data_IF_711520093956
#
_entry.id   IF_711520093956
#
_cell.length_a   1.000
_cell.length_b   1.000
_cell.length_c   1.000
_cell.angle_alpha   90.00
_cell.angle_beta   90.00
_cell.angle_gamma   90.00
#
_symmetry.space_group_name_H-M   'P 1'
#
loop_
_entity.id
_entity.type
_entity.pdbx_description
1 polymer ?
#
# COMPACT_ATOMS: atom_id res chain seq x y z
N UNK A 1 41.04 -33.05 -25.79
CA UNK A 1 41.04 -32.60 -27.01
C UNK A 1 39.49 -32.48 -27.47
N UNK A 2 39.24 -31.42 -27.58
CA UNK A 2 37.75 -30.93 -27.71
C UNK A 2 36.86 -30.64 -26.40
N UNK A 3 36.07 -29.60 -25.99
CA UNK A 3 35.95 -28.06 -25.62
C UNK A 3 35.78 -27.65 -25.01
N UNK A 4 35.97 -26.14 -24.84
CA UNK A 4 35.38 -25.37 -23.62
C UNK A 4 33.60 -24.77 -23.75
N UNK A 5 33.40 -24.63 -22.94
CA UNK A 5 32.29 -24.21 -22.47
C UNK A 5 32.74 -22.88 -21.87
N UNK A 6 32.30 -21.37 -22.75
CA UNK A 6 32.39 -20.21 -22.74
C UNK A 6 31.43 -19.58 -22.02
N UNK A 7 31.66 -18.80 -21.14
CA UNK A 7 31.02 -16.84 -20.98
C UNK A 7 29.50 -16.98 -21.23
N UNK A 8 29.31 -15.81 -20.49
CA UNK A 8 28.67 -14.49 -20.00
C UNK A 8 26.94 -14.46 -19.96
N UNK A 9 26.75 -13.52 -19.43
CA UNK A 9 25.37 -12.83 -19.34
C UNK A 9 24.72 -12.58 -17.83
N UNK A 10 25.64 -10.92 -17.23
CA UNK A 10 25.64 -10.80 -15.80
C UNK A 10 24.27 -10.32 -16.23
N UNK A 11 23.93 -10.06 -14.63
CA UNK A 11 22.99 -9.16 -14.66
C UNK A 11 23.31 -8.69 -12.70
N UNK A 12 24.02 -7.42 -12.80
CA UNK A 12 24.23 -6.52 -11.78
C UNK A 12 22.87 -5.90 -11.30
N UNK A 13 22.37 -6.92 -9.95
CA UNK A 13 21.67 -5.37 -8.99
C UNK A 13 22.23 -5.55 -7.93
N UNK A 14 23.03 -4.84 -7.66
CA UNK A 14 23.66 -3.61 -6.98
C UNK A 14 22.38 -2.74 -7.20
N UNK A 15 21.54 -2.54 -6.51
CA UNK A 15 20.76 -1.25 -6.29
C UNK A 15 20.76 -1.60 -4.54
N UNK A 16 21.31 -0.56 -4.18
CA UNK A 16 21.18 0.06 -2.78
C UNK A 16 19.39 0.50 -2.89
N UNK A 17 18.62 -0.20 -2.98
CA UNK A 17 17.33 0.00 -2.45
C UNK A 17 16.73 -0.15 -1.16
N UNK A 18 16.93 0.91 -0.40
CA UNK A 18 16.62 1.13 0.92
C UNK A 18 15.29 0.29 0.88
N UNK A 19 14.91 -0.54 1.59
CA UNK A 19 13.94 -1.69 2.19
C UNK A 19 12.64 -0.99 2.08
N UNK A 20 11.79 -1.44 0.53
CA UNK A 20 10.57 -0.26 0.49
C UNK A 20 9.90 -0.67 1.99
N UNK A 21 9.33 0.29 2.75
CA UNK A 21 8.91 0.55 3.73
C UNK A 21 7.52 0.32 3.84
N UNK A 22 7.18 -0.72 4.65
CA UNK A 22 5.65 -1.27 4.85
C UNK A 22 5.22 0.07 5.65
N UNK A 23 3.79 0.83 5.06
CA UNK A 23 3.39 2.07 5.78
C UNK A 23 2.97 1.57 7.05
N UNK A 24 2.74 0.75 7.89
CA UNK A 24 2.41 0.43 8.96
C UNK A 24 3.29 1.16 10.03
N UNK A 25 4.75 0.53 9.38
CA UNK A 25 5.83 1.08 10.32
C UNK A 25 6.18 2.49 10.31
N UNK A 26 5.75 2.80 8.91
CA UNK A 26 5.94 4.17 8.86
C UNK A 26 5.00 5.27 9.65
N UNK A 27 3.51 4.45 9.66
CA UNK A 27 2.65 5.04 10.34
C UNK A 27 2.58 5.18 11.77
N UNK A 28 3.13 4.03 12.10
CA UNK A 28 3.71 3.85 13.61
C UNK A 28 4.89 4.64 14.16
N UNK A 29 6.11 5.03 13.40
CA UNK A 29 6.79 5.77 13.80
C UNK A 29 6.68 7.67 13.61
N UNK A 30 5.47 7.79 12.82
CA UNK A 30 5.34 9.15 12.92
C UNK A 30 3.71 9.35 13.68
N UNK A 31 3.19 8.48 14.48
CA UNK A 31 1.94 8.94 15.39
C UNK A 31 1.66 7.70 15.71
N UNK A 32 2.14 7.03 17.17
CA UNK A 32 2.08 5.83 17.74
C UNK A 32 0.18 5.54 17.78
N UNK A 33 -0.73 6.29 17.57
CA UNK A 33 -2.40 5.94 17.50
C UNK A 33 -2.53 5.77 16.61
N UNK A 34 -2.08 5.79 15.29
CA UNK A 34 -2.54 6.34 14.37
C UNK A 34 -3.87 5.26 13.20
N UNK A 35 -4.06 4.16 14.33
CA UNK A 35 -5.47 3.06 14.69
C UNK A 35 -6.15 4.39 15.28
N UNK A 36 -5.95 4.50 16.61
CA UNK A 36 -7.30 5.13 16.77
C UNK A 36 -7.39 6.69 17.29
N UNK A 37 -6.44 7.11 16.97
CA UNK A 37 -5.95 8.41 17.99
C UNK A 37 -7.08 9.36 16.18
N UNK A 38 -7.02 10.96 16.79
CA UNK A 38 -7.58 12.10 16.30
C UNK A 38 -7.03 12.03 14.77
N UNK A 39 -8.02 11.56 13.79
CA UNK A 39 -7.70 12.02 12.34
C UNK A 39 -7.33 12.93 11.92
N UNK A 40 -7.88 14.57 12.29
CA UNK A 40 -7.32 15.68 11.84
C UNK A 40 -6.07 15.65 12.18
N UNK A 41 -5.77 15.64 13.47
CA UNK A 41 -3.95 15.82 13.98
C UNK A 41 -3.33 14.61 13.35
N UNK A 42 -3.75 13.04 12.85
CA UNK A 42 -2.93 12.24 11.98
C UNK A 42 -2.82 12.78 10.83
N UNK A 43 -3.57 13.13 10.03
CA UNK A 43 -3.59 13.58 8.42
C UNK A 43 -2.67 14.72 8.73
N UNK A 44 -2.75 15.87 9.33
CA UNK A 44 -2.10 17.11 9.58
C UNK A 44 -0.42 16.26 9.17
N UNK A 45 -0.20 15.84 10.66
CA UNK A 45 1.32 14.86 10.32
C UNK A 45 1.70 14.41 8.70
N UNK A 46 0.69 13.82 8.37
CA UNK A 46 1.28 12.58 6.86
C UNK A 46 0.80 13.72 5.93
N UNK A 47 0.41 15.46 6.18
CA UNK A 47 0.78 16.19 4.91
C UNK A 47 1.62 16.97 4.95
N UNK A 48 2.42 17.28 6.21
CA UNK A 48 3.74 17.40 6.61
C UNK A 48 5.11 16.49 5.82
N UNK A 49 4.70 15.45 5.75
CA UNK A 49 5.68 14.73 5.18
C UNK A 49 5.72 14.96 3.39
N UNK A 50 4.67 15.76 2.89
CA UNK A 50 4.66 15.77 1.47
C UNK A 50 3.90 14.60 0.48
N UNK A 51 4.34 14.92 -0.88
CA UNK A 51 3.86 13.74 -2.14
C UNK A 51 5.46 12.43 -1.95
N UNK A 52 4.29 11.77 -1.95
CA UNK A 52 5.44 10.80 -1.97
C UNK A 52 4.78 9.54 -2.71
N UNK A 53 5.84 8.61 -3.15
CA UNK A 53 5.43 7.64 -4.07
C UNK A 53 5.07 5.75 -3.45
N UNK A 54 3.79 5.14 -3.46
CA UNK A 54 3.72 4.78 -3.09
C UNK A 54 3.69 3.13 -3.94
N UNK A 55 3.52 1.87 -3.89
CA UNK A 55 3.31 0.84 -4.35
C UNK A 55 2.07 0.56 -3.85
N UNK A 56 1.23 -0.43 -4.50
CA UNK A 56 0.08 -0.79 -3.96
C UNK A 56 -0.73 -2.04 -4.88
N UNK A 57 -1.76 -2.96 -4.69
CA UNK A 57 -1.82 -4.16 -5.46
C UNK A 57 -2.67 -3.41 -6.85
N UNK A 58 -1.74 -4.47 -7.69
CA UNK A 58 -2.62 -4.21 -8.88
C UNK A 58 -3.97 -5.13 -9.72
N UNK A 59 -4.83 -4.64 -10.37
CA UNK A 59 -5.82 -5.56 -10.94
C UNK A 59 -5.47 -6.83 -11.61
N UNK A 60 -5.37 -7.70 -11.41
CA UNK A 60 -4.94 -9.16 -12.02
C UNK A 60 -3.53 -9.77 -11.52
N UNK A 61 -3.22 -8.78 -10.13
CA UNK A 61 -2.10 -9.29 -9.86
C UNK A 61 -0.88 -8.33 -9.92
N UNK A 62 0.38 -8.39 -9.20
CA UNK A 62 1.19 -7.54 -8.98
C UNK A 62 1.36 -6.24 -8.27
N UNK A 63 2.00 -5.43 -8.71
CA UNK A 63 2.03 -4.24 -7.64
C UNK A 63 1.82 -2.97 -8.62
N UNK A 64 1.26 -1.42 -8.75
CA UNK A 64 1.58 -0.38 -9.62
C UNK A 64 2.27 0.69 -8.34
N UNK A 65 2.58 1.88 -8.91
CA UNK A 65 3.15 2.71 -8.05
C UNK A 65 1.59 3.81 -8.38
N UNK A 66 1.74 4.51 -7.36
CA UNK A 66 0.74 6.39 -6.84
C UNK A 66 1.40 6.86 -6.75
N UNK A 67 1.20 7.69 -6.69
CA UNK A 67 1.85 9.28 -6.01
C UNK A 67 1.22 10.50 -5.77
N UNK A 68 1.20 10.49 -4.62
CA UNK A 68 0.31 11.81 -3.75
C UNK A 68 1.02 12.12 -2.47
N UNK A 69 -0.32 12.45 -1.72
CA UNK A 69 -0.52 12.74 -0.43
C UNK A 69 -1.22 11.67 0.36
N UNK A 70 -0.50 10.43 0.95
CA UNK A 70 -1.21 9.91 2.22
C UNK A 70 -2.08 10.47 3.25
N UNK A 71 -3.54 10.21 2.99
CA UNK A 71 -4.01 10.65 4.52
C UNK A 71 -4.73 9.02 4.78
N UNK A 72 -5.05 9.00 6.33
CA UNK A 72 -5.95 7.85 6.92
C UNK A 72 -7.98 8.50 6.62
N UNK A 73 -8.30 7.28 6.50
CA UNK A 73 -10.01 7.54 6.52
C UNK A 73 -10.49 6.61 7.92
N UNK A 74 -11.58 7.10 8.41
CA UNK A 74 -12.12 6.50 9.28
C UNK A 74 -12.86 4.98 8.93
N UNK A 75 -12.81 4.61 8.28
CA UNK A 75 -13.47 2.97 7.21
C UNK A 75 -12.01 2.40 7.56
N UNK A 76 -12.51 1.34 7.96
CA UNK A 76 -11.91 0.13 7.65
C UNK A 76 -11.84 -0.87 6.43
N UNK A 77 -10.92 -2.01 6.52
CA UNK A 77 -11.57 -2.99 5.46
C UNK A 77 -12.83 -3.67 5.48
N UNK A 78 -13.37 -4.02 6.51
CA UNK A 78 -15.02 -4.34 6.48
C UNK A 78 -15.67 -3.35 5.53
N UNK A 79 -15.48 -2.17 5.79
CA UNK A 79 -16.58 -1.44 4.48
C UNK A 79 -16.86 -1.81 3.59
N UNK A 80 -18.19 -2.22 3.29
CA UNK A 80 -19.07 -2.31 2.21
C UNK A 80 -19.10 -2.08 1.40
N UNK A 81 -18.91 -1.55 -0.01
CA UNK A 81 -19.12 -1.38 -1.10
C UNK A 81 -19.82 -1.89 -2.57
N UNK A 82 -20.09 -1.20 -3.43
CA UNK A 82 -20.21 -1.85 -4.40
C UNK A 82 -21.95 -1.45 -4.59
N UNK A 83 -22.62 -2.42 -5.93
CA UNK A 83 -23.86 -1.96 -6.00
C UNK A 83 -24.90 -2.82 -5.07
N UNK A 84 -26.06 -2.32 -5.04
CA UNK A 84 -26.87 -2.91 -3.99
C UNK A 84 -26.59 -4.87 -4.14
N UNK A 85 -27.29 -5.22 -5.09
CA UNK A 85 -27.46 -6.10 -5.65
C UNK A 85 -25.62 -7.61 -5.16
N UNK A 86 -24.76 -6.74 -5.39
CA UNK A 86 -23.57 -7.54 -5.29
C UNK A 86 -22.09 -6.91 -4.15
N UNK A 87 -22.82 -6.62 -2.72
CA UNK A 87 -22.09 -5.76 -2.14
C UNK A 87 -20.61 -6.35 -1.37
N UNK A 88 -19.66 -5.88 -1.38
CA UNK A 88 -18.75 -6.44 -1.22
C UNK A 88 -17.62 -5.99 0.24
N UNK A 89 -17.36 -6.38 1.04
CA UNK A 89 -16.09 -6.00 1.34
C UNK A 89 -14.77 -5.46 0.91
N UNK A 90 -14.03 -4.43 1.14
CA UNK A 90 -12.86 -4.03 1.04
C UNK A 90 -12.00 -4.87 1.41
N UNK A 91 -11.52 -6.04 1.75
CA UNK A 91 -10.79 -7.14 2.50
C UNK A 91 -11.77 -8.14 1.21
N UNK A 92 -13.02 -8.52 0.98
CA UNK A 92 -12.95 -9.54 0.38
C UNK A 92 -12.88 -8.84 -1.29
N UNK A 93 -12.95 -7.99 -1.78
CA UNK A 93 -12.43 -7.57 -2.88
C UNK A 93 -11.12 -7.78 -3.29
N UNK A 94 -10.25 -7.35 -2.18
CA UNK A 94 -8.74 -7.52 -2.53
C UNK A 94 -8.13 -8.94 -2.41
N UNK A 95 -8.79 -9.54 -1.82
CA UNK A 95 -8.88 -10.91 -2.33
C UNK A 95 -8.76 -11.34 -3.36
N UNK A 96 -9.91 -11.26 -3.88
CA UNK A 96 -10.63 -11.53 -5.34
C UNK A 96 -10.55 -10.68 -6.22
N UNK A 97 -9.62 -9.50 -6.39
CA UNK A 97 -9.51 -9.00 -7.53
C UNK A 97 -7.63 -8.79 -7.76
N UNK A 98 -7.24 -8.52 -5.99
CA UNK A 98 -5.80 -8.51 -6.44
C UNK A 98 -5.09 -9.92 -5.83
N UNK A 99 -5.94 -10.97 -5.42
CA UNK A 99 -5.13 -11.87 -4.58
C UNK A 99 -4.36 -11.55 -3.41
N UNK A 100 -4.66 -10.58 -3.16
CA UNK A 100 -4.19 -10.11 -1.82
C UNK A 100 -5.03 -10.04 -0.49
N UNK A 101 -4.43 -11.26 0.41
CA UNK A 101 -5.28 -11.41 1.68
C UNK A 101 -4.73 -10.38 2.83
N UNK A 102 -6.05 -9.68 3.23
CA UNK A 102 -5.75 -8.36 4.41
C UNK A 102 -5.54 -9.05 5.68
N UNK A 103 -4.73 -9.25 6.60
CA UNK A 103 -4.67 -10.02 7.37
C UNK A 103 -5.37 -9.36 9.00
N UNK A 104 -5.24 -7.33 8.97
CA UNK A 104 -5.51 -6.80 9.69
C UNK A 104 -6.86 -5.73 9.19
N UNK A 105 -7.36 -6.60 8.65
CA UNK A 105 -9.16 -5.56 8.06
C UNK A 105 -9.46 -4.45 8.88
N UNK A 106 -9.27 -4.41 10.54
CA UNK A 106 -9.56 -3.75 11.03
C UNK A 106 -9.34 -2.57 11.30
N UNK A 107 -7.73 -2.50 10.65
CA UNK A 107 -7.07 -1.47 10.77
C UNK A 107 -7.51 -0.42 10.05
N UNK A 108 -7.37 0.95 10.02
CA UNK A 108 -8.16 1.72 9.14
C UNK A 108 -7.17 1.83 7.60
N UNK A 109 -8.50 2.62 6.55
CA UNK A 109 -7.59 2.43 5.54
C UNK A 109 -7.05 3.66 4.87
N UNK A 110 -6.32 3.54 3.91
CA UNK A 110 -5.28 4.80 3.24
C UNK A 110 -5.93 5.72 2.17
N UNK A 111 -5.94 6.54 1.78
CA UNK A 111 -6.12 7.04 0.06
C UNK A 111 -4.99 8.23 0.32
N UNK A 112 -5.36 8.88 -1.45
CA UNK A 112 -4.38 10.09 -1.99
C UNK A 112 -5.60 11.00 -1.67
N UNK A 113 -5.18 12.14 -0.81
CA UNK A 113 -5.38 13.30 -0.83
C UNK A 113 -6.31 13.65 -2.23
N UNK A 114 -5.60 13.82 -3.35
CA UNK A 114 -5.97 13.79 -4.63
C UNK A 114 -6.86 12.90 -5.35
N UNK A 115 -7.19 11.82 -4.43
CA UNK A 115 -8.17 10.59 -4.89
C UNK A 115 -8.79 10.23 -3.85
N UNK A 116 -9.85 10.63 -3.25
CA UNK A 116 -10.42 10.29 -1.96
C UNK A 116 -11.23 8.74 -2.33
N UNK A 117 -11.74 8.40 -3.68
CA UNK A 117 -12.41 7.60 -4.26
C UNK A 117 -11.67 6.16 -4.04
N UNK A 118 -10.24 6.41 -3.93
CA UNK A 118 -9.83 4.90 -4.00
C UNK A 118 -8.55 4.82 -2.64
N UNK A 119 -9.67 3.90 -1.94
CA UNK A 119 -8.79 3.84 -0.67
C UNK A 119 -8.25 2.03 -0.56
N UNK A 120 -7.47 2.03 0.77
CA UNK A 120 -6.65 0.67 0.49
C UNK A 120 -6.42 0.49 1.89
N UNK A 121 -6.02 -0.61 2.06
CA UNK A 121 -5.69 -1.11 3.50
C UNK A 121 -4.66 -0.57 3.99
N UNK A 122 -4.34 -0.19 4.89
CA UNK A 122 -2.93 0.30 5.21
C UNK A 122 -1.88 -1.12 5.08
N UNK A 123 -2.15 -2.06 5.73
CA UNK A 123 -0.92 -3.23 5.34
C UNK A 123 -0.61 -3.86 3.90
N UNK A 124 -1.59 -3.22 2.68
CA UNK A 124 -1.20 -3.23 1.37
C UNK A 124 -0.67 -2.30 0.87
N UNK A 125 -0.27 -1.79 1.24
CA UNK A 125 0.58 -0.25 0.66
C UNK A 125 2.04 -0.13 1.15
N UNK A 126 2.70 0.30 0.24
CA UNK A 126 4.09 -0.14 0.59
C UNK A 126 4.77 1.72 0.17
N UNK A 127 5.90 2.20 0.91
CA UNK A 127 6.48 3.18 0.44
C UNK A 127 7.89 3.28 -0.15
N UNK A 128 7.56 3.81 -1.29
CA UNK A 128 8.93 3.42 -2.28
C UNK A 128 9.68 4.85 -1.52
N UNK A 129 10.74 4.36 -1.94
CA UNK A 129 12.11 5.09 -1.47
C UNK A 129 12.84 6.05 -2.34
#
# INVERSE_FOLDING_TARGET
>A
MAPQKGINGGQYRDETLLPAMDLNNVLTFVTEDWRLGELGVINTTLRGLGRRTFEVPARGGGTRTIRGIIQLTTHNSFMAFGPRSRRTTVATHFHQAHGVWVHHPEDRMVFLAENPGSMYPVEVVVVAV
#
